data_IF_444653337778
#
_entry.id   IF_444653337778
#
_cell.length_a   1.000
_cell.length_b   1.000
_cell.length_c   1.000
_cell.angle_alpha   90.00
_cell.angle_beta   90.00
_cell.angle_gamma   90.00
#
_symmetry.space_group_name_H-M   'P 1'
#
loop_
_entity.id
_entity.type
_entity.pdbx_description
1 polymer ?
#
# COMPACT_ATOMS: atom_id res chain seq x y z
N UNK A 1 -11.79 20.86 -9.54
CA UNK A 1 -13.37 21.07 -11.01
C UNK A 1 -14.16 20.25 -10.28
N UNK A 2 -14.88 19.84 -10.89
CA UNK A 2 -15.99 18.81 -10.99
C UNK A 2 -15.89 17.59 -11.05
N UNK A 3 -16.47 16.64 -10.03
CA UNK A 3 -16.23 15.14 -10.11
C UNK A 3 -17.23 14.28 -10.36
N UNK A 4 -16.82 13.41 -11.86
CA UNK A 4 -18.18 12.15 -11.37
C UNK A 4 -17.74 10.92 -11.33
N UNK A 5 -18.36 10.40 -10.36
CA UNK A 5 -18.13 8.77 -9.86
C UNK A 5 -18.97 8.11 -10.19
N UNK A 6 -18.41 7.55 -10.73
CA UNK A 6 -18.85 6.08 -11.44
C UNK A 6 -19.18 4.44 -10.83
N UNK A 7 -20.21 4.20 -10.09
CA UNK A 7 -20.41 3.44 -9.01
C UNK A 7 -21.19 1.97 -9.90
N UNK A 8 -20.10 0.87 -9.93
CA UNK A 8 -20.73 -0.56 -10.77
C UNK A 8 -20.96 -1.29 -9.96
N UNK A 9 -21.03 -1.04 -8.62
CA UNK A 9 -21.79 -1.92 -6.99
C UNK A 9 -22.41 -1.14 -6.29
N UNK A 10 -23.33 -1.91 -5.65
CA UNK A 10 -24.32 -1.15 -4.72
C UNK A 10 -24.23 -1.62 -3.10
N UNK A 11 -23.08 -0.80 -2.92
CA UNK A 11 -22.63 -0.49 -1.25
C UNK A 11 -24.07 -0.62 -0.31
N UNK A 12 -23.45 -1.45 0.92
CA UNK A 12 -24.12 -1.22 1.46
C UNK A 12 -25.03 0.20 2.32
N UNK A 13 -24.21 1.35 2.56
CA UNK A 13 -24.22 2.62 3.06
C UNK A 13 -23.90 3.51 1.56
N UNK A 14 -25.00 4.55 1.43
CA UNK A 14 -24.92 5.53 0.75
C UNK A 14 -23.98 6.57 1.07
N UNK A 15 -23.01 7.73 -0.10
CA UNK A 15 -22.48 8.13 -0.17
C UNK A 15 -23.05 9.58 0.64
N UNK A 16 -22.10 10.14 1.96
CA UNK A 16 -22.86 11.34 2.31
C UNK A 16 -22.97 12.20 1.51
N UNK A 17 -24.51 12.89 1.61
CA UNK A 17 -24.93 13.81 0.44
C UNK A 17 -23.91 15.30 0.80
N UNK A 18 -23.56 15.47 2.16
CA UNK A 18 -22.63 16.98 2.54
C UNK A 18 -21.52 16.75 1.90
N UNK A 19 -20.90 15.45 1.92
CA UNK A 19 -19.61 15.16 1.68
C UNK A 19 -19.49 15.55 -0.21
N UNK A 20 -20.87 15.05 -0.76
CA UNK A 20 -20.71 14.88 -2.31
C UNK A 20 -20.91 16.62 -2.94
N UNK A 21 -21.23 17.07 -2.08
CA UNK A 21 -21.85 18.56 -2.40
C UNK A 21 -20.26 19.43 -2.29
N UNK A 22 -19.63 19.12 -0.85
CA UNK A 22 -18.78 19.71 -0.66
C UNK A 22 -17.56 19.19 -1.63
N UNK A 23 -17.54 18.36 -2.10
CA UNK A 23 -16.34 17.64 -2.98
C UNK A 23 -17.00 18.07 -4.37
N UNK A 24 -17.94 18.40 -4.71
CA UNK A 24 -18.56 18.88 -5.96
C UNK A 24 -18.83 17.54 -6.79
N UNK A 25 -19.12 16.10 -6.50
CA UNK A 25 -18.86 14.98 -6.88
C UNK A 25 -20.69 14.56 -7.52
N UNK A 26 -20.63 14.55 -8.66
CA UNK A 26 -21.80 13.48 -9.04
C UNK A 26 -22.10 12.32 -8.90
N UNK A 27 -22.58 11.47 -8.65
CA UNK A 27 -22.63 10.58 -8.67
C UNK A 27 -23.79 9.29 -9.92
N UNK A 28 -22.97 8.36 -10.63
CA UNK A 28 -23.87 7.79 -11.23
C UNK A 28 -23.56 6.05 -11.18
N UNK A 29 -24.77 5.32 -10.80
CA UNK A 29 -24.62 4.10 -10.58
C UNK A 29 -24.79 3.15 -12.11
N UNK A 30 -23.65 2.44 -12.33
CA UNK A 30 -24.04 1.10 -13.68
C UNK A 30 -23.47 0.00 -12.90
N UNK A 31 -25.11 -0.81 -12.62
CA UNK A 31 -25.35 -1.62 -12.02
C UNK A 31 -24.98 -3.06 -12.51
N UNK A 32 -25.01 -3.30 -14.35
CA UNK A 32 -24.75 -4.34 -15.27
C UNK A 32 -23.55 -3.95 -15.82
N UNK A 33 -22.44 -5.27 -16.07
CA UNK A 33 -21.47 -4.65 -16.47
C UNK A 33 -21.58 -4.83 -17.88
N UNK A 34 -22.72 -4.81 -18.82
CA UNK A 34 -22.86 -4.69 -20.17
C UNK A 34 -23.61 -3.39 -20.31
N UNK A 35 -23.54 -2.34 -19.27
CA UNK A 35 -24.01 -0.89 -19.37
C UNK A 35 -22.91 -0.36 -19.35
N UNK A 36 -21.43 -0.77 -18.99
CA UNK A 36 -19.97 -0.43 -19.04
C UNK A 36 -19.25 -0.12 -19.91
N UNK A 37 -20.28 0.41 -21.15
CA UNK A 37 -19.51 0.44 -22.04
C UNK A 37 -18.69 1.81 -22.79
N UNK A 38 -17.83 2.30 -23.55
CA UNK A 38 -17.40 3.35 -23.55
C UNK A 38 -18.39 4.11 -24.56
N UNK A 39 -19.32 4.11 -25.57
CA UNK A 39 -20.51 4.46 -25.41
C UNK A 39 -21.16 5.36 -24.52
N UNK A 40 -21.26 4.94 -22.76
CA UNK A 40 -22.45 5.42 -22.01
C UNK A 40 -20.93 6.19 -21.60
N UNK A 41 -20.17 5.96 -21.34
CA UNK A 41 -18.99 6.62 -20.81
C UNK A 41 -18.94 7.75 -21.17
N UNK A 42 -19.02 7.60 -22.06
CA UNK A 42 -19.05 8.98 -23.70
C UNK A 42 -20.08 9.87 -23.49
N UNK A 43 -21.19 9.78 -23.10
CA UNK A 43 -22.59 10.40 -23.00
C UNK A 43 -22.71 11.00 -21.50
N UNK A 44 -22.07 9.88 -20.45
CA UNK A 44 -21.85 10.57 -19.18
C UNK A 44 -20.85 12.11 -19.15
N UNK A 45 -19.49 11.66 -19.71
CA UNK A 45 -18.88 12.51 -19.87
C UNK A 45 -19.32 13.75 -20.42
N UNK A 46 -19.94 13.56 -21.54
CA UNK A 46 -20.93 15.35 -22.27
C UNK A 46 -22.51 15.61 -21.40
N UNK A 47 -22.93 15.11 -20.28
CA UNK A 47 -23.74 15.17 -19.60
C UNK A 47 -23.25 16.32 -18.01
N UNK A 48 -22.26 15.38 -18.10
CA UNK A 48 -21.68 15.85 -16.59
C UNK A 48 -20.76 16.77 -16.57
N UNK A 49 -19.91 16.96 -18.30
CA UNK A 49 -18.41 17.76 -18.33
C UNK A 49 -17.87 17.59 -17.01
N UNK A 50 -16.92 16.48 -16.58
CA UNK A 50 -16.26 16.41 -15.06
C UNK A 50 -14.89 16.92 -15.05
N UNK A 51 -14.15 17.58 -14.71
CA UNK A 51 -12.75 17.73 -14.50
C UNK A 51 -11.63 16.38 -14.26
N UNK A 52 -12.62 15.70 -13.60
CA UNK A 52 -12.07 14.00 -13.29
C UNK A 52 -13.42 13.19 -13.09
N UNK A 53 -12.71 11.99 -13.35
CA UNK A 53 -13.20 10.79 -13.22
C UNK A 53 -13.43 9.79 -12.30
N UNK A 54 -13.82 9.38 -11.35
CA UNK A 54 -13.42 7.99 -10.32
C UNK A 54 -14.32 7.12 -10.37
N UNK A 55 -14.04 5.93 -10.79
CA UNK A 55 -15.32 4.32 -11.13
C UNK A 55 -14.72 3.86 -9.95
N UNK A 56 -15.62 3.67 -9.09
CA UNK A 56 -15.51 2.43 -8.54
C UNK A 56 -15.67 1.33 -9.51
N UNK A 57 -15.04 0.34 -9.39
CA UNK A 57 -14.89 -1.16 -10.11
C UNK A 57 -15.22 -1.90 -9.50
N UNK A 58 -16.44 -2.59 -10.02
CA UNK A 58 -16.64 -3.88 -9.50
C UNK A 58 -16.26 -4.93 -9.44
N UNK A 59 -15.65 -5.44 -8.17
CA UNK A 59 -14.56 -6.20 -7.71
C UNK A 59 -14.72 -7.81 -8.24
N UNK A 60 -16.20 -8.29 -8.89
CA UNK A 60 -15.93 -9.24 -9.56
C UNK A 60 -15.92 -9.48 -11.12
N UNK A 61 -16.16 -8.38 -11.56
CA UNK A 61 -16.33 -7.95 -12.58
C UNK A 61 -14.54 -8.36 -13.45
N UNK A 62 -14.46 -8.96 -14.59
CA UNK A 62 -13.05 -8.56 -15.17
C UNK A 62 -12.29 -8.00 -15.75
N UNK A 63 -11.75 -6.84 -14.78
CA UNK A 63 -10.51 -5.46 -15.20
C UNK A 63 -10.31 -5.97 -16.68
N UNK A 64 -10.00 -7.29 -17.06
CA UNK A 64 -9.34 -6.93 -18.70
C UNK A 64 -10.63 -6.85 -19.67
N UNK A 65 -11.53 -7.44 -18.97
CA UNK A 65 -12.66 -6.79 -20.50
C UNK A 65 -13.00 -5.32 -19.91
N UNK A 66 -12.58 -4.36 -19.38
CA UNK A 66 -13.10 -3.16 -19.22
C UNK A 66 -12.18 -2.27 -20.31
N UNK A 67 -13.51 -1.69 -20.90
CA UNK A 67 -13.05 -1.15 -22.30
C UNK A 67 -13.67 0.48 -21.76
N UNK A 68 -12.26 1.57 -22.06
CA UNK A 68 -12.70 3.23 -21.48
C UNK A 68 -12.44 3.77 -22.67
N UNK A 69 -13.18 4.68 -23.16
CA UNK A 69 -13.42 5.83 -24.22
C UNK A 69 -12.02 6.09 -24.75
N UNK A 70 -11.50 5.66 -25.76
CA UNK A 70 -10.01 5.51 -26.51
C UNK A 70 -9.00 7.01 -26.16
N UNK A 71 -9.91 7.99 -25.65
CA UNK A 71 -9.04 9.37 -25.43
C UNK A 71 -9.30 9.22 -24.09
N UNK A 72 -9.76 8.61 -22.78
CA UNK A 72 -8.99 8.80 -21.44
C UNK A 72 -8.10 7.89 -21.08
N UNK A 73 -7.46 8.61 -20.00
CA UNK A 73 -6.23 8.14 -19.35
C UNK A 73 -6.50 7.37 -18.20
N UNK A 74 -5.75 6.30 -18.01
CA UNK A 74 -5.62 6.17 -16.47
C UNK A 74 -4.77 6.45 -16.13
N UNK A 75 -4.92 7.30 -14.70
CA UNK A 75 -4.12 8.32 -14.10
C UNK A 75 -3.44 7.41 -12.48
N UNK A 76 -4.50 6.40 -12.34
CA UNK A 76 -4.41 5.71 -11.33
C UNK A 76 -5.08 4.65 -11.15
N UNK A 77 -4.75 3.43 -10.61
CA UNK A 77 -5.24 2.21 -10.45
C UNK A 77 -5.31 1.83 -8.81
N UNK A 78 -5.93 2.27 -7.68
CA UNK A 78 -5.88 1.56 -6.75
C UNK A 78 -6.58 0.53 -6.36
N UNK A 79 -6.22 -0.68 -5.72
CA UNK A 79 -7.25 -1.71 -5.24
C UNK A 79 -7.17 -1.65 -3.75
N UNK A 80 -8.28 -1.65 -3.32
CA UNK A 80 -8.07 -1.79 -1.49
C UNK A 80 -8.79 -3.55 -1.78
N UNK A 81 -8.29 -4.06 -0.69
CA UNK A 81 -8.52 -5.64 -0.19
C UNK A 81 -8.67 -5.88 1.10
N UNK A 82 -9.38 -6.29 1.73
CA UNK A 82 -9.95 -6.92 2.80
C UNK A 82 -9.38 -8.03 3.60
N UNK A 83 -8.07 -7.23 4.68
CA UNK A 83 -7.17 -8.32 4.44
C UNK A 83 -7.56 -9.97 5.47
N UNK A 84 -8.47 -9.58 5.97
CA UNK A 84 -9.32 -10.61 6.92
C UNK A 84 -9.49 -11.84 6.63
N UNK A 85 -9.84 -11.43 4.90
CA UNK A 85 -10.35 -12.57 3.93
C UNK A 85 -9.50 -12.87 2.87
N UNK A 86 -8.11 -12.39 2.86
CA UNK A 86 -7.15 -12.39 1.70
C UNK A 86 -6.71 -13.97 1.29
N UNK A 87 -6.38 -14.70 2.33
CA UNK A 87 -5.36 -15.79 2.61
C UNK A 87 -6.98 -16.51 1.56
N UNK A 88 -8.31 -16.47 1.64
CA UNK A 88 -8.99 -17.09 0.75
C UNK A 88 -9.40 -16.77 -0.35
N UNK A 89 -9.07 -15.61 -0.61
CA UNK A 89 -10.05 -15.15 -1.99
C UNK A 89 -8.20 -15.43 -3.00
N UNK A 90 -7.23 -15.40 -2.06
CA UNK A 90 -5.81 -15.56 -2.77
C UNK A 90 -6.00 -17.41 -3.40
N UNK A 91 -6.60 -17.64 -2.53
CA UNK A 91 -6.31 -19.40 -2.77
C UNK A 91 -7.31 -19.93 -3.99
N UNK A 92 -8.53 -19.19 -3.86
CA UNK A 92 -10.01 -20.16 -4.58
C UNK A 92 -9.79 -18.79 -5.61
N UNK A 93 -9.58 -17.73 -5.78
CA UNK A 93 -10.05 -16.62 -6.81
C UNK A 93 -8.05 -16.19 -7.45
N UNK A 94 -7.26 -16.47 -7.24
CA UNK A 94 -6.09 -16.48 -7.67
C UNK A 94 -6.03 -15.43 -9.01
N UNK A 95 -6.86 -16.05 -9.83
CA UNK A 95 -6.51 -15.55 -11.30
C UNK A 95 -7.59 -14.28 -11.17
N UNK A 96 -8.26 -14.01 -10.41
CA UNK A 96 -9.27 -12.76 -10.80
C UNK A 96 -8.51 -11.38 -9.86
N UNK A 97 -8.17 -12.15 -8.92
CA UNK A 97 -7.35 -11.59 -7.82
C UNK A 97 -5.94 -10.65 -9.11
N UNK A 98 -4.86 -11.57 -9.35
CA UNK A 98 -3.85 -11.25 -10.23
C UNK A 98 -4.31 -10.07 -11.51
N UNK A 99 -5.96 -10.28 -11.56
CA UNK A 99 -6.13 -9.62 -13.17
C UNK A 99 -6.93 -8.20 -12.25
N UNK A 100 -7.12 -7.80 -10.80
CA UNK A 100 -7.29 -6.55 -10.45
C UNK A 100 -5.82 -5.84 -10.05
N UNK A 101 -4.90 -6.80 -9.16
CA UNK A 101 -3.24 -5.85 -8.51
C UNK A 101 -2.58 -6.18 -9.77
N UNK A 102 -2.04 -6.76 -10.91
CA UNK A 102 -1.31 -6.22 -11.93
C UNK A 102 -0.81 -4.81 -12.41
N UNK A 103 -2.01 -3.78 -12.61
CA UNK A 103 -1.87 -3.10 -13.13
C UNK A 103 -1.97 -1.57 -11.77
N UNK A 104 -2.10 -2.36 -10.43
CA UNK A 104 -2.52 -1.44 -9.53
C UNK A 104 -1.27 -0.56 -9.31
N UNK A 105 -0.94 0.77 -9.24
CA UNK A 105 -0.02 1.58 -8.57
C UNK A 105 -0.11 1.39 -6.82
N UNK A 106 -0.80 1.21 -6.54
CA UNK A 106 -1.37 0.88 -4.89
C UNK A 106 -2.21 0.31 -4.60
N UNK A 107 -1.93 -0.84 -3.57
CA UNK A 107 -2.79 -1.87 -2.76
C UNK A 107 -2.98 -1.60 -1.56
N UNK A 108 -3.62 -1.28 -1.20
CA UNK A 108 -4.45 -1.14 0.04
C UNK A 108 -4.99 -2.41 0.69
N UNK A 109 -4.44 -2.97 2.16
CA UNK A 109 -5.21 -4.14 2.56
C UNK A 109 -5.98 -3.36 3.62
N UNK A 110 -6.87 -3.67 3.89
CA UNK A 110 -7.94 -2.75 5.32
C UNK A 110 -8.12 -3.98 5.78
N UNK A 111 -8.51 -3.31 7.84
CA UNK A 111 -8.90 -4.84 8.36
C UNK A 111 -7.74 -5.57 8.72
N UNK A 112 -6.67 -5.13 9.25
CA UNK A 112 -6.04 -6.08 9.23
C UNK A 112 -5.51 -6.52 11.03
N UNK A 113 -6.26 -5.97 11.72
CA UNK A 113 -6.12 -6.32 12.98
C UNK A 113 -5.98 -7.86 13.41
N UNK A 114 -5.07 -7.80 13.94
CA UNK A 114 -4.53 -9.02 14.41
C UNK A 114 -3.40 -10.28 13.86
N UNK A 115 -3.68 -9.64 12.20
CA UNK A 115 -3.25 -10.34 11.34
C UNK A 115 -1.46 -10.56 11.85
N UNK A 116 -0.86 -11.46 11.96
CA UNK A 116 0.85 -11.56 12.27
C UNK A 116 1.63 -11.76 11.34
N UNK A 117 0.78 -12.28 9.69
CA UNK A 117 1.35 -12.66 8.16
C UNK A 117 1.27 -11.88 7.34
N UNK A 118 1.50 -10.50 7.51
CA UNK A 118 1.24 -9.50 6.65
C UNK A 118 2.45 -9.39 5.33
N UNK A 119 3.61 -9.51 5.83
CA UNK A 119 4.99 -10.61 4.86
C UNK A 119 4.40 -11.08 4.46
N UNK A 120 3.28 -12.38 4.01
CA UNK A 120 3.50 -13.07 3.59
C UNK A 120 2.60 -12.39 2.42
N UNK A 121 1.61 -11.89 2.73
CA UNK A 121 0.61 -11.14 2.04
C UNK A 121 1.07 -9.58 1.06
N UNK A 122 2.19 -9.34 1.64
CA UNK A 122 2.99 -8.44 0.56
C UNK A 122 3.97 -9.26 -0.28
N UNK A 123 4.31 -10.32 0.19
CA UNK A 123 5.27 -11.09 -1.17
C UNK A 123 3.94 -11.45 -1.82
N UNK A 124 3.06 -12.27 -1.61
CA UNK A 124 1.83 -13.15 -2.81
C UNK A 124 1.60 -11.81 -3.72
N UNK A 125 1.68 -10.60 -3.09
CA UNK A 125 0.94 -9.57 -3.91
C UNK A 125 2.38 -9.00 -5.07
N UNK A 126 3.54 -8.96 -4.49
CA UNK A 126 5.14 -8.46 -4.99
C UNK A 126 5.33 -9.50 -6.01
N UNK A 127 4.97 -10.78 -6.21
CA UNK A 127 5.30 -11.88 -6.92
C UNK A 127 3.96 -11.70 -8.31
N UNK A 128 2.90 -10.87 -8.41
CA UNK A 128 2.38 -10.62 -9.17
C UNK A 128 2.86 -8.90 -9.99
N UNK A 129 2.77 -8.52 -8.75
CA UNK A 129 3.00 -7.01 -9.29
C UNK A 129 4.15 -6.41 -7.98
N UNK A 130 5.79 -6.52 -8.81
CA UNK A 130 6.43 -6.04 -8.27
C UNK A 130 6.42 -4.59 -7.64
N UNK A 131 5.92 -3.69 -9.00
CA UNK A 131 5.94 -2.37 -8.76
C UNK A 131 5.04 -1.55 -8.19
N UNK A 132 3.98 -2.14 -7.51
CA UNK A 132 2.48 -1.78 -6.57
C UNK A 132 3.30 -1.16 -5.42
N UNK A 133 3.01 -0.06 -5.03
CA UNK A 133 2.99 0.15 -3.14
C UNK A 133 1.83 -0.69 -2.67
N UNK A 134 2.46 -0.87 -1.16
CA UNK A 134 1.36 -1.85 -0.46
C UNK A 134 1.34 -1.64 0.55
N UNK A 135 0.20 -0.96 1.01
CA UNK A 135 -0.19 -0.41 2.36
C UNK A 135 -0.61 -1.72 3.10
N UNK A 136 -0.90 -1.79 4.31
CA UNK A 136 -1.85 -2.08 5.45
C UNK A 136 -1.87 -0.73 6.23
N UNK A 137 -3.47 -1.38 6.78
CA UNK A 137 -4.23 -0.48 7.74
C UNK A 137 -5.52 -1.42 8.46
N UNK A 138 -5.20 -1.14 9.72
CA UNK A 138 -5.57 -1.63 11.00
C UNK A 138 -7.09 -0.63 11.47
N UNK A 139 -7.81 -0.82 12.40
CA UNK A 139 -8.74 0.35 13.21
C UNK A 139 -7.91 1.18 13.67
N UNK A 140 -6.74 1.55 13.68
CA UNK A 140 -6.14 2.76 14.15
C UNK A 140 -5.03 3.47 13.02
N UNK A 141 -5.03 2.94 12.27
CA UNK A 141 -4.75 3.42 10.69
C UNK A 141 -3.59 2.82 9.98
N UNK A 142 -3.02 3.00 9.63
CA UNK A 142 -1.93 2.58 9.04
C UNK A 142 -0.66 1.84 9.70
N UNK A 143 -0.61 0.98 9.28
CA UNK A 143 0.56 -0.48 9.83
C UNK A 143 1.99 0.12 9.12
N UNK A 144 3.01 1.02 10.42
CA UNK A 144 4.17 1.42 9.92
C UNK A 144 5.12 0.17 10.31
N UNK A 145 4.59 -0.84 9.75
CA UNK A 145 5.85 -2.04 9.91
C UNK A 145 6.50 -2.14 8.88
N UNK A 146 8.30 -2.16 9.11
CA UNK A 146 9.22 -2.53 8.32
C UNK A 146 9.06 -3.66 8.29
N UNK A 147 9.24 -4.69 6.74
CA UNK A 147 8.96 -6.21 6.57
C UNK A 147 10.69 -5.96 6.27
N UNK A 148 11.01 -7.44 6.33
CA UNK A 148 12.46 -8.00 5.62
C UNK A 148 12.16 -7.75 4.66
N UNK A 149 12.02 -7.63 3.55
CA UNK A 149 11.99 -8.18 2.03
C UNK A 149 12.22 -5.88 1.91
N UNK A 150 11.77 -5.10 2.88
CA UNK A 150 11.71 -3.53 2.39
C UNK A 150 13.38 -2.99 2.87
N UNK A 151 13.87 -3.73 3.29
CA UNK A 151 15.36 -4.21 4.27
C UNK A 151 16.61 -3.88 3.09
N UNK A 152 17.35 -2.43 2.86
CA UNK A 152 18.12 -2.41 1.43
C UNK A 152 19.49 -2.82 1.91
N UNK A 153 19.62 -3.64 2.27
CA UNK A 153 20.58 -4.91 2.79
C UNK A 153 20.20 -6.35 2.87
N UNK A 154 20.94 -7.10 2.66
CA UNK A 154 20.40 -8.65 2.73
C UNK A 154 21.16 -8.92 4.81
N UNK A 155 19.99 -9.39 5.05
CA UNK A 155 19.96 -10.14 6.46
C UNK A 155 21.26 -11.39 6.83
N UNK A 156 21.72 -11.79 5.78
CA UNK A 156 22.25 -13.07 5.41
C UNK A 156 23.37 -12.70 5.30
N UNK A 157 24.17 -11.28 4.99
CA UNK A 157 25.32 -11.44 5.02
C UNK A 157 26.59 -11.21 6.01
N UNK A 158 27.77 -11.61 5.73
CA UNK A 158 28.27 -11.67 6.93
C UNK A 158 29.59 -10.97 6.37
N UNK A 159 29.69 -9.78 6.91
CA UNK A 159 28.92 -8.89 7.82
C UNK A 159 28.04 -7.96 7.13
N UNK A 160 26.67 -7.55 7.32
CA UNK A 160 25.82 -6.76 6.93
C UNK A 160 26.28 -5.71 6.73
N UNK A 161 26.64 -4.82 5.66
CA UNK A 161 27.35 -3.66 5.42
C UNK A 161 26.13 -2.52 5.11
N UNK A 162 25.94 -2.16 6.47
CA UNK A 162 24.96 -0.41 6.26
C UNK A 162 25.76 0.76 5.59
N UNK A 163 24.78 1.06 4.40
CA UNK A 163 25.21 2.72 4.45
C UNK A 163 24.63 3.82 4.64
N UNK A 164 24.45 4.82 4.16
CA UNK A 164 23.85 6.06 5.18
C UNK A 164 22.17 5.70 5.10
N UNK A 165 21.56 5.26 3.93
CA UNK A 165 20.12 4.85 4.53
C UNK A 165 20.10 3.54 5.07
N UNK A 166 20.63 2.50 4.65
CA UNK A 166 20.92 1.22 5.56
C UNK A 166 21.02 1.92 7.17
N UNK A 167 21.36 2.58 7.50
CA UNK A 167 21.89 2.67 9.01
C UNK A 167 20.50 3.28 9.40
N UNK A 168 19.77 4.17 8.68
CA UNK A 168 18.47 4.76 9.35
C UNK A 168 17.05 3.42 9.29
N UNK A 169 17.10 2.72 8.53
CA UNK A 169 16.62 1.78 8.33
C UNK A 169 16.71 0.92 9.65
N UNK A 170 17.97 0.42 9.46
CA UNK A 170 18.15 -0.81 10.67
C UNK A 170 18.27 -0.17 11.71
N UNK A 171 18.17 0.91 12.32
CA UNK A 171 17.92 1.88 13.75
C UNK A 171 16.26 1.87 13.75
N UNK A 172 15.83 2.07 13.22
CA UNK A 172 14.50 1.83 13.65
C UNK A 172 14.04 0.28 13.35
N UNK A 173 14.08 -0.57 12.52
CA UNK A 173 13.74 -2.21 12.64
C UNK A 173 14.45 -2.64 13.58
N UNK A 174 15.49 -2.33 13.91
CA UNK A 174 16.22 -2.66 15.61
C UNK A 174 15.78 -2.69 16.82
N UNK A 175 14.95 -1.57 16.68
CA UNK A 175 14.09 -1.15 17.66
C UNK A 175 12.70 -2.01 18.16
N UNK A 176 12.43 -2.49 16.71
CA UNK A 176 10.86 -3.52 17.06
C UNK A 176 10.84 -5.05 16.94
N UNK A 177 12.82 -5.05 16.17
CA UNK A 177 12.97 -6.41 15.58
C UNK A 177 14.47 -7.13 15.79
N UNK A 178 14.90 -6.61 17.04
CA UNK A 178 16.23 -6.64 17.55
C UNK A 178 16.51 -8.35 17.08
N UNK A 179 15.84 -9.57 16.92
CA UNK A 179 15.92 -11.10 17.19
C UNK A 179 16.34 -11.18 15.54
N UNK A 180 16.29 -10.28 13.91
CA UNK A 180 17.09 -10.04 13.55
C UNK A 180 18.56 -9.54 13.08
N UNK A 181 18.72 -9.42 13.85
CA UNK A 181 19.88 -8.83 14.36
C UNK A 181 21.36 -9.61 15.50
N UNK A 182 20.33 -10.07 16.12
CA UNK A 182 20.95 -10.85 17.56
C UNK A 182 22.14 -12.30 16.77
N UNK A 183 23.51 -11.95 17.31
CA UNK A 183 24.65 -12.58 16.63
C UNK A 183 25.50 -12.19 15.97
N UNK A 184 24.64 -11.29 14.39
CA UNK A 184 25.10 -10.66 13.47
C UNK A 184 26.29 -9.97 13.60
N UNK A 185 27.03 -9.62 12.53
CA UNK A 185 28.10 -8.72 12.71
C UNK A 185 27.75 -7.55 11.78
N UNK A 186 27.66 -6.46 11.96
CA UNK A 186 26.95 -5.18 11.42
C UNK A 186 28.42 -4.37 11.16
N UNK A 187 28.26 -3.82 9.83
CA UNK A 187 29.34 -2.93 9.73
C UNK A 187 29.00 -1.65 9.29
N UNK A 188 29.18 -0.51 10.22
CA UNK A 188 28.61 0.63 9.31
C UNK A 188 29.55 2.27 10.09
N UNK A 189 29.59 3.09 9.18
CA UNK A 189 30.59 4.11 10.08
C UNK A 189 29.86 4.92 11.13
N UNK A 190 30.39 4.85 12.22
CA UNK A 190 29.51 5.74 13.45
C UNK A 190 30.39 6.67 14.51
N UNK A 191 29.86 7.44 15.05
CA UNK A 191 30.53 8.01 16.25
C UNK A 191 30.54 6.74 17.80
N UNK A 192 31.75 6.64 18.43
CA UNK A 192 31.16 5.22 19.09
C UNK A 192 31.55 6.40 20.87
N UNK A 193 30.84 6.37 21.60
CA UNK A 193 31.02 6.22 23.00
C UNK A 193 31.52 5.13 24.11
N UNK A 194 32.28 5.27 24.70
CA UNK A 194 32.72 3.72 25.81
C UNK A 194 32.94 4.98 26.95
N UNK A 195 31.62 4.26 27.45
CA UNK A 195 31.39 4.94 29.29
C UNK A 195 32.45 3.93 30.10
N UNK A 196 33.13 4.44 31.03
CA UNK A 196 33.80 3.84 32.12
C UNK A 196 33.06 2.97 32.70
N UNK A 197 31.56 3.09 33.35
CA UNK A 197 30.63 1.83 33.82
C UNK A 197 30.55 0.59 33.16
N UNK A 198 30.71 0.59 31.74
CA UNK A 198 30.62 -0.45 30.99
C UNK A 198 31.93 -1.42 31.06
N UNK A 199 31.44 -2.80 31.01
CA UNK A 199 32.53 -4.10 30.73
C UNK A 199 33.59 -3.64 29.57
N UNK A 200 34.86 -4.23 29.96
CA UNK A 200 35.89 -3.86 28.50
C UNK A 200 35.42 -4.65 27.37
N UNK A 201 35.79 -4.07 26.31
CA UNK A 201 35.07 -4.73 24.95
C UNK A 201 33.65 -4.25 24.69
N UNK A 202 32.95 -3.50 25.57
CA UNK A 202 32.01 -2.93 24.95
C UNK A 202 31.94 -1.49 24.76
N UNK A 203 31.48 -0.76 23.69
CA UNK A 203 30.64 0.28 23.59
C UNK A 203 29.55 0.69 22.37
N UNK A 204 29.42 2.02 22.54
CA UNK A 204 27.95 2.55 22.02
C UNK A 204 27.82 3.04 20.80
N UNK A 205 27.95 2.67 19.40
CA UNK A 205 28.00 3.41 18.43
C UNK A 205 26.33 4.07 18.07
N UNK A 206 26.54 5.55 17.56
CA UNK A 206 25.83 6.28 17.11
C UNK A 206 26.09 6.72 16.05
N UNK A 207 25.43 7.54 15.09
CA UNK A 207 24.78 8.65 14.47
C UNK A 207 23.76 10.22 15.31
N UNK A 208 24.59 11.10 14.85
CA UNK A 208 23.60 12.07 14.56
C UNK A 208 22.47 11.72 13.42
N UNK A 209 20.96 11.52 14.28
CA UNK A 209 19.91 11.47 13.32
C UNK A 209 19.37 13.23 13.26
N UNK A 210 18.36 13.53 12.46
CA UNK A 210 17.23 14.34 12.78
C UNK A 210 16.09 13.52 12.65
N UNK A 211 15.80 13.41 13.90
CA UNK A 211 14.28 13.01 14.37
C UNK A 211 13.78 14.11 13.82
N UNK A 212 12.47 13.93 13.19
CA UNK A 212 11.16 14.91 13.15
C UNK A 212 10.20 15.05 14.12
N UNK A 213 10.51 14.31 14.91
CA UNK A 213 10.10 14.99 16.45
C UNK A 213 10.26 15.48 17.50
N UNK A 214 11.04 16.72 16.78
CA UNK A 214 11.33 17.79 17.66
C UNK A 214 10.53 19.31 17.66
N UNK A 215 9.87 19.29 16.67
CA UNK A 215 8.90 20.39 16.41
C UNK A 215 7.75 20.11 15.80
N UNK A 216 6.95 18.79 16.18
CA UNK A 216 5.64 18.90 15.82
C UNK A 216 4.63 18.51 17.14
#
# INVERSE_FOLDING_TARGET
>A
GKTLLILCEEGENEYDPALLKKSRTDVVLIEEEEEFTPNHLIELEKQYKPARIIIEYNGMWNCKNMTLPWYWKVEQQITTIDGSTFSMYYTNMKSLLAEMIRKSEMIIFNRCDGIKDLNVYKRNIKAVNPSADVIFEDSNGEIDEIFEEDLPYDLNQDPIVLDNQGYGIWYLDSMDHLERYEGKNIQFLAMVLKPEEYPDGYFVPGRMAMTCCAED
#
